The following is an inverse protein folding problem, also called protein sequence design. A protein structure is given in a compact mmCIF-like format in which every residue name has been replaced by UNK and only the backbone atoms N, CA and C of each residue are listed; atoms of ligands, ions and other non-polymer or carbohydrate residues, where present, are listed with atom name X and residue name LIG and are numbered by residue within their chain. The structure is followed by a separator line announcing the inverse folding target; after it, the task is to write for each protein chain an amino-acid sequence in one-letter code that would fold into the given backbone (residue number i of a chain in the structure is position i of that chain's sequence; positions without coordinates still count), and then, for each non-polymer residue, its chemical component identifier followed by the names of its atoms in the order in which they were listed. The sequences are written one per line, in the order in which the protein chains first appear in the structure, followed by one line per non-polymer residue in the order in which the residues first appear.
data_IF_412786745729
#
_entry.id   IF_412786745729
#
_cell.length_a   1.000
_cell.length_b   1.000
_cell.length_c   1.000
_cell.angle_alpha   90.00
_cell.angle_beta   90.00
_cell.angle_gamma   90.00
#
_symmetry.space_group_name_H-M   'P 1'
#
loop_
_entity.id
_entity.type
_entity.pdbx_description
1 polymer ?
#
# COMPACT_ATOMS: atom_id res chain seq x y z
N UNK A 1 0.18 -8.85 -4.51
CA UNK A 1 -0.59 -8.88 -2.82
C UNK A 1 -1.25 -8.26 -2.57
N UNK A 2 -2.68 -8.46 -2.46
CA UNK A 2 -3.48 -7.76 -1.99
C UNK A 2 -3.62 -7.22 -0.88
N UNK A 3 -3.59 -6.02 0.32
CA UNK A 3 -3.95 -6.14 1.71
C UNK A 3 -5.17 -5.61 2.00
N UNK A 4 -5.85 -6.03 2.92
CA UNK A 4 -7.20 -5.78 3.29
C UNK A 4 -6.68 -4.54 4.26
N UNK A 5 -7.04 -3.26 4.27
CA UNK A 5 -6.61 -2.45 5.74
C UNK A 5 -7.50 -2.65 6.70
N UNK A 6 -8.80 -3.42 6.63
CA UNK A 6 -10.09 -3.31 7.74
C UNK A 6 -8.86 -5.03 8.87
N UNK A 7 -8.54 -5.85 8.29
CA UNK A 7 -7.61 -6.63 8.54
C UNK A 7 -6.49 -6.05 9.96
N UNK A 8 -6.17 -5.57 9.22
CA UNK A 8 -4.68 -4.32 9.21
C UNK A 8 -5.17 -3.92 10.40
N UNK A 9 -6.30 -3.22 10.55
CA UNK A 9 -6.82 -2.62 11.35
C UNK A 9 -7.17 -3.23 12.85
N UNK A 10 -7.56 -4.11 12.48
CA UNK A 10 -8.02 -5.17 13.61
C UNK A 10 -6.65 -5.51 14.23
N UNK A 11 -5.44 -5.98 13.56
CA UNK A 11 -4.04 -6.41 14.25
C UNK A 11 -3.44 -5.24 14.95
N UNK A 12 -3.90 -3.94 15.06
CA UNK A 12 -3.38 -2.89 15.68
C UNK A 12 -3.62 -2.79 16.29
N UNK A 13 -3.22 -2.50 17.77
CA UNK A 13 -3.05 -2.22 19.24
C UNK A 13 -4.25 -1.01 19.40
N UNK A 14 -5.66 -1.02 20.13
CA UNK A 14 -6.38 -0.28 20.23
C UNK A 14 -6.55 1.22 20.13
N UNK A 15 -5.33 1.60 20.71
CA UNK A 15 -4.84 2.86 20.81
C UNK A 15 -4.15 3.36 19.36
N UNK A 16 -3.47 3.04 18.66
CA UNK A 16 -2.88 3.12 16.92
C UNK A 16 -4.14 2.84 15.72
N UNK A 17 -5.19 2.40 16.26
CA UNK A 17 -6.57 1.91 15.59
C UNK A 17 -6.57 3.49 14.53
N UNK A 18 -6.99 4.89 15.47
CA UNK A 18 -7.35 6.05 14.74
C UNK A 18 -5.94 6.59 14.04
N UNK A 19 -5.24 6.48 14.36
CA UNK A 19 -3.65 7.10 14.06
C UNK A 19 -3.28 6.53 12.50
N UNK A 20 -3.65 4.41 12.84
CA UNK A 20 -3.83 3.93 11.60
C UNK A 20 -4.79 4.57 10.32
N UNK A 21 -5.76 4.97 10.47
CA UNK A 21 -6.92 5.33 10.02
C UNK A 21 -6.55 6.32 8.85
N UNK A 22 -5.90 7.37 10.11
CA UNK A 22 -5.40 8.75 9.28
C UNK A 22 -4.90 8.26 8.37
N UNK A 23 -3.49 7.41 9.07
CA UNK A 23 -2.26 7.43 8.04
C UNK A 23 -3.22 6.74 6.58
N UNK A 24 -3.79 5.54 6.65
CA UNK A 24 -4.20 4.64 5.60
C UNK A 24 -5.18 6.03 4.20
N UNK A 25 -5.74 7.07 5.15
CA UNK A 25 -6.57 8.23 4.03
C UNK A 25 -5.39 9.06 3.92
N UNK A 26 -4.38 9.69 4.57
CA UNK A 26 -2.99 10.17 3.72
C UNK A 26 -2.22 9.19 2.63
N UNK A 27 -2.17 8.06 3.13
CA UNK A 27 -1.11 7.59 1.75
C UNK A 27 -1.88 7.09 0.77
N UNK A 28 -3.82 7.21 0.64
CA UNK A 28 -4.33 6.87 -0.53
C UNK A 28 -4.54 7.95 -1.58
N UNK A 29 -4.75 9.50 -0.72
CA UNK A 29 -4.90 10.73 -1.27
C UNK A 29 -3.20 10.41 -1.82
N UNK A 30 -1.75 10.52 -1.80
CA UNK A 30 -1.12 10.26 -2.07
C UNK A 30 -0.38 9.31 -3.07
N UNK A 31 -1.25 8.21 -3.16
CA UNK A 31 -1.03 6.83 -3.82
C UNK A 31 -1.40 7.66 -5.55
N UNK A 32 -2.83 8.34 -5.37
CA UNK A 32 -3.28 9.46 -6.46
C UNK A 32 -2.51 9.76 -7.28
N UNK A 33 -1.01 10.33 -7.08
CA UNK A 33 0.27 11.18 -7.60
C UNK A 33 1.04 10.06 -7.85
N UNK A 34 0.94 8.77 -7.05
CA UNK A 34 2.09 7.38 -7.83
C UNK A 34 1.78 6.97 -9.08
N UNK A 35 2.51 6.35 -9.95
CA UNK A 35 2.25 5.51 -10.74
C UNK A 35 1.60 4.59 -10.43
N UNK A 36 0.58 3.53 -11.51
CA UNK A 36 -0.27 2.67 -10.97
C UNK A 36 1.08 1.63 -10.79
N UNK A 37 0.33 0.17 -10.33
CA UNK A 37 1.06 -0.92 -10.45
C UNK A 37 1.19 -1.44 -12.14
N UNK A 38 0.13 -1.09 -12.83
CA UNK A 38 0.22 -1.22 -14.27
C UNK A 38 0.90 -0.42 -14.82
N UNK A 39 2.12 -0.01 -14.31
CA UNK A 39 2.98 1.22 -15.38
C UNK A 39 3.94 0.27 -15.65
N UNK A 40 4.62 0.73 -16.78
CA UNK A 40 5.22 -0.34 -17.94
C UNK A 40 6.58 -0.25 -16.88
N UNK A 41 6.87 0.48 -16.45
CA UNK A 41 8.42 1.13 -15.16
C UNK A 41 8.13 -0.09 -14.22
N UNK A 42 6.88 -0.39 -13.60
CA UNK A 42 7.20 -1.13 -12.47
C UNK A 42 6.72 -2.31 -12.81
N UNK A 43 6.89 -3.26 -14.30
CA UNK A 43 6.19 -4.23 -14.56
C UNK A 43 7.76 -4.74 -15.16
N UNK A 44 8.53 -3.91 -15.64
CA UNK A 44 10.01 -4.14 -15.93
C UNK A 44 11.02 -3.97 -14.59
N UNK A 45 10.71 -3.69 -13.54
CA UNK A 45 11.45 -3.70 -12.27
C UNK A 45 11.06 -4.99 -11.60
N UNK A 46 9.71 -5.15 -11.58
CA UNK A 46 9.37 -6.65 -10.97
C UNK A 46 9.67 -7.74 -11.60
N UNK A 47 9.60 -7.51 -13.27
CA UNK A 47 10.38 -8.99 -13.88
C UNK A 47 11.94 -8.94 -13.86
N UNK A 48 12.63 -8.15 -13.29
CA UNK A 48 14.22 -7.97 -13.56
C UNK A 48 14.67 -8.67 -12.02
N UNK A 49 13.50 -8.65 -11.25
CA UNK A 49 13.66 -9.01 -9.78
C UNK A 49 13.57 -10.48 -9.42
N UNK A 50 12.08 -10.92 -10.29
CA UNK A 50 12.51 -12.18 -10.16
C UNK A 50 13.04 -13.16 -10.78
N UNK A 51 13.91 -12.46 -12.06
CA UNK A 51 15.11 -12.90 -12.73
C UNK A 51 16.09 -13.10 -11.76
N UNK A 52 16.04 -13.03 -10.73
CA UNK A 52 17.26 -13.10 -9.42
C UNK A 52 16.97 -14.27 -8.76
#
# INVERSE_FOLDING_TARGET
MPVVAEVVAREQPEHLREYFMERVRYYREQSIQLPRASDPRYLEMAEQNAKK
#
